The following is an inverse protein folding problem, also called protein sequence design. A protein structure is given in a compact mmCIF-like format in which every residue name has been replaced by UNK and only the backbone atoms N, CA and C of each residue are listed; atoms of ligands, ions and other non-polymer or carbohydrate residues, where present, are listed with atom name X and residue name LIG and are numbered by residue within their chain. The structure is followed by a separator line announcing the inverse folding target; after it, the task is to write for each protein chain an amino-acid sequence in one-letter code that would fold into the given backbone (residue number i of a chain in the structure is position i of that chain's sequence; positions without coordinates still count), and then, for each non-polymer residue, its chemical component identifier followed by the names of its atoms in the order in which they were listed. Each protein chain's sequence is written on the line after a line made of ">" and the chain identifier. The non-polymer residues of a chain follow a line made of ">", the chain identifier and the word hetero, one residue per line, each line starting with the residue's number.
data_IF_963943556152
#
_entry.id   IF_963943556152
#
_cell.length_a   1.000
_cell.length_b   1.000
_cell.length_c   1.000
_cell.angle_alpha   90.00
_cell.angle_beta   90.00
_cell.angle_gamma   90.00
#
_symmetry.space_group_name_H-M   'P 1'
#
loop_
_entity.id
_entity.type
_entity.pdbx_description
1 polymer ?
#
# COMPACT_ATOMS: atom_id res chain seq x y z
N UNK A 1 -6.48 -19.80 31.28
CA UNK A 1 -5.20 -20.98 30.83
C UNK A 1 -5.09 -20.40 29.62
N UNK A 2 -3.56 -20.53 29.49
CA UNK A 2 -3.30 -19.96 28.22
C UNK A 2 -3.13 -21.71 27.59
N UNK A 3 -2.82 -21.15 25.93
CA UNK A 3 -2.73 -22.47 25.51
C UNK A 3 -2.33 -22.06 24.19
N UNK A 4 -0.77 -21.57 23.59
CA UNK A 4 0.13 -21.18 22.60
C UNK A 4 -0.66 -22.14 21.31
N UNK A 5 -0.79 -23.54 21.33
CA UNK A 5 -0.94 -24.34 20.59
C UNK A 5 -2.13 -23.94 19.92
N UNK A 6 -3.47 -24.31 20.94
CA UNK A 6 -4.80 -23.98 20.33
C UNK A 6 -4.97 -22.86 19.65
N UNK A 7 -4.07 -21.78 20.31
CA UNK A 7 -4.20 -20.01 19.78
C UNK A 7 -3.90 -20.28 18.34
N UNK A 8 -2.63 -20.96 18.31
CA UNK A 8 -2.52 -21.16 16.52
C UNK A 8 -3.06 -21.69 16.04
N UNK A 9 -3.81 -22.91 16.47
CA UNK A 9 -4.61 -23.35 15.45
C UNK A 9 -5.94 -22.83 15.00
N UNK A 10 -6.49 -21.91 16.14
CA UNK A 10 -7.22 -20.30 16.01
C UNK A 10 -6.66 -19.96 14.93
N UNK A 11 -5.58 -19.14 15.53
CA UNK A 11 -5.27 -18.29 13.98
C UNK A 11 -4.95 -18.50 12.53
N UNK A 12 -5.02 -19.77 12.44
CA UNK A 12 -4.29 -20.66 11.13
C UNK A 12 -6.16 -20.72 10.36
N UNK A 13 -6.89 -21.42 11.71
CA UNK A 13 -8.73 -21.31 10.80
C UNK A 13 -8.92 -20.07 10.49
N UNK A 14 -8.77 -18.44 11.29
CA UNK A 14 -9.13 -17.76 11.21
C UNK A 14 -8.47 -16.83 9.96
N UNK A 15 -6.82 -17.06 9.27
CA UNK A 15 -6.62 -16.83 8.51
C UNK A 15 -7.43 -17.55 7.23
N UNK A 16 -7.95 -18.62 7.14
CA UNK A 16 -8.52 -19.63 6.19
C UNK A 16 -10.19 -18.73 6.16
N UNK A 17 -10.91 -18.64 7.28
CA UNK A 17 -11.73 -17.95 7.51
C UNK A 17 -11.89 -16.62 7.24
N UNK A 18 -10.91 -15.77 6.85
CA UNK A 18 -10.49 -14.29 6.46
C UNK A 18 -10.53 -14.40 4.43
N UNK A 19 -10.00 -15.22 4.54
CA UNK A 19 -9.99 -15.87 2.65
C UNK A 19 -11.14 -16.27 2.04
N UNK A 20 -11.88 -17.08 3.00
CA UNK A 20 -12.95 -17.98 2.25
C UNK A 20 -14.72 -16.72 3.01
N UNK A 21 -14.55 -16.37 3.64
CA UNK A 21 -16.07 -15.99 4.58
C UNK A 21 -15.99 -14.47 4.68
N UNK A 22 -15.10 -13.64 4.53
CA UNK A 22 -14.41 -12.43 4.94
C UNK A 22 -14.82 -12.03 6.91
N UNK A 23 -14.43 -10.70 7.28
CA UNK A 23 -13.74 -10.91 8.72
C UNK A 23 -14.61 -11.05 9.52
N UNK A 24 -16.19 -11.07 9.55
CA UNK A 24 -17.22 -11.53 10.48
C UNK A 24 -16.76 -12.81 10.97
N UNK A 25 -16.06 -14.12 9.99
CA UNK A 25 -16.05 -15.58 10.27
C UNK A 25 -14.53 -15.47 10.88
N UNK A 26 -13.57 -14.44 11.09
CA UNK A 26 -12.34 -14.15 11.30
C UNK A 26 -12.46 -13.97 12.93
N UNK A 27 -12.91 -12.53 12.83
CA UNK A 27 -12.54 -12.22 13.91
C UNK A 27 -12.96 -13.18 15.65
N UNK A 28 -14.26 -13.53 15.37
CA UNK A 28 -14.58 -14.82 16.79
C UNK A 28 -12.91 -15.41 17.03
N UNK A 29 -12.64 -16.26 15.82
CA UNK A 29 -11.60 -16.90 15.83
C UNK A 29 -10.23 -16.21 16.59
N UNK A 30 -10.12 -15.06 15.96
CA UNK A 30 -8.69 -14.67 16.88
C UNK A 30 -8.88 -14.06 17.62
N UNK A 31 -10.11 -12.91 18.28
CA UNK A 31 -10.48 -13.12 19.33
C UNK A 31 -10.42 -14.57 20.45
N UNK A 32 -10.60 -15.20 19.90
CA UNK A 32 -10.33 -16.51 20.89
C UNK A 32 -8.73 -17.07 20.80
N UNK A 33 -8.20 -16.82 20.24
CA UNK A 33 -6.97 -17.35 19.71
C UNK A 33 -6.01 -16.23 20.55
N UNK A 34 -6.63 -14.93 20.77
CA UNK A 34 -5.93 -13.78 21.65
C UNK A 34 -6.36 -14.01 23.15
N UNK A 35 -7.44 -14.51 23.91
CA UNK A 35 -7.53 -15.21 25.00
C UNK A 35 -6.98 -15.99 25.34
N UNK A 36 -6.13 -16.98 24.34
CA UNK A 36 -5.32 -18.41 24.86
C UNK A 36 -3.68 -17.77 24.68
N UNK A 37 -3.57 -16.44 23.95
CA UNK A 37 -2.08 -16.62 23.67
C UNK A 37 -2.06 -15.02 23.64
N UNK A 38 -2.23 -13.98 24.88
CA UNK A 38 -2.75 -12.58 24.70
C UNK A 38 -1.38 -11.83 24.12
N UNK A 39 -0.04 -12.21 24.19
CA UNK A 39 1.28 -11.69 23.30
C UNK A 39 1.71 -12.32 22.53
N UNK A 40 0.56 -12.73 21.21
CA UNK A 40 1.15 -13.57 20.39
C UNK A 40 0.77 -12.23 19.01
N UNK A 41 2.11 -11.90 18.99
CA UNK A 41 1.92 -10.63 18.12
C UNK A 41 1.41 -10.85 16.88
N UNK A 42 1.62 -11.96 16.12
CA UNK A 42 0.91 -12.46 14.97
C UNK A 42 -0.87 -12.21 14.56
N UNK A 43 -1.49 -12.54 16.23
CA UNK A 43 -2.55 -12.55 16.20
C UNK A 43 -3.40 -11.38 16.84
N UNK A 44 -2.53 -10.28 17.60
CA UNK A 44 -2.80 -8.87 17.46
C UNK A 44 -2.48 -7.96 16.59
N UNK A 45 -1.60 -8.21 15.29
CA UNK A 45 -1.80 -7.34 14.56
C UNK A 45 -2.42 -8.05 13.19
N UNK A 46 -3.06 -9.13 13.15
CA UNK A 46 -4.07 -9.70 12.15
C UNK A 46 -5.83 -9.09 12.97
N UNK A 47 -5.87 -9.53 14.11
CA UNK A 47 -6.75 -9.05 14.33
C UNK A 47 -7.01 -7.42 14.65
N UNK A 48 -6.22 -6.48 14.47
CA UNK A 48 -5.76 -5.52 14.38
C UNK A 48 -6.23 -5.14 13.08
N UNK A 49 -5.82 -5.30 12.21
CA UNK A 49 -5.98 -5.49 10.42
C UNK A 49 -7.55 -5.69 10.45
N UNK A 50 -7.84 -6.54 10.95
CA UNK A 50 -9.55 -7.10 10.77
C UNK A 50 -10.34 -6.16 11.57
N UNK A 51 -10.05 -5.55 13.14
CA UNK A 51 -11.14 -4.13 13.57
C UNK A 51 -11.02 -3.68 12.35
N UNK A 52 -9.89 -2.54 12.45
CA UNK A 52 -9.98 -1.72 11.45
C UNK A 52 -10.17 -1.22 10.20
N UNK A 53 -10.15 -2.30 9.39
CA UNK A 53 -11.28 -2.64 8.10
C UNK A 53 -13.22 -3.00 8.53
N UNK A 54 -12.98 -3.38 10.04
CA UNK A 54 -14.62 -3.31 10.51
C UNK A 54 -15.16 -1.49 10.57
N UNK A 55 -14.17 -1.17 10.88
CA UNK A 55 -14.26 0.63 11.89
C UNK A 55 -14.06 0.61 13.12
N UNK A 56 -13.66 -0.12 13.61
CA UNK A 56 -13.42 -0.60 15.05
C UNK A 56 -11.87 0.06 15.32
N UNK A 57 -11.52 1.05 14.66
CA UNK A 57 -10.08 1.80 14.85
C UNK A 57 -9.43 1.91 15.90
N UNK A 58 -10.66 2.25 17.43
CA UNK A 58 -9.78 2.35 18.68
C UNK A 58 -9.37 1.47 19.21
N UNK A 59 -9.75 0.19 18.97
CA UNK A 59 -9.67 -1.34 19.45
C UNK A 59 -8.36 -1.84 18.47
N UNK A 60 -8.18 -1.40 17.14
CA UNK A 60 -7.11 -1.62 16.13
C UNK A 60 -6.09 -0.72 17.14
N UNK A 61 -6.01 0.22 17.35
CA UNK A 61 -5.07 1.38 17.97
C UNK A 61 -4.15 0.22 19.04
N UNK A 62 -5.18 -0.40 20.65
CA UNK A 62 -4.89 -0.63 20.84
C UNK A 62 -3.80 -1.55 20.85
N UNK A 63 -4.15 -2.72 19.87
CA UNK A 63 -4.02 -3.91 19.51
C UNK A 63 -2.52 -3.65 18.95
N UNK A 64 -2.35 -2.73 17.88
CA UNK A 64 -1.40 -2.25 17.56
C UNK A 64 0.32 -1.99 18.37
N UNK A 65 -0.33 -1.02 18.92
CA UNK A 65 0.15 -0.47 20.08
C UNK A 65 1.25 -1.66 20.89
N UNK A 66 -0.03 -2.38 21.40
CA UNK A 66 0.83 -3.54 21.84
C UNK A 66 1.99 -4.27 21.03
N UNK A 67 1.47 -4.91 20.21
CA UNK A 67 2.05 -5.74 19.33
C UNK A 67 3.05 -5.15 18.92
N UNK A 68 3.51 -3.70 18.84
CA UNK A 68 4.44 -2.67 18.21
C UNK A 68 5.34 -2.66 19.82
N UNK A 69 5.34 -2.52 21.36
CA UNK A 69 5.85 -3.26 22.66
C UNK A 69 6.47 -4.16 22.60
N UNK A 70 5.37 -5.37 21.78
CA UNK A 70 6.25 -6.87 22.06
C UNK A 70 7.02 -6.90 21.27
N UNK A 71 6.97 -6.51 19.89
CA UNK A 71 8.37 -6.93 19.02
C UNK A 71 8.60 -5.41 17.96
N UNK A 72 9.61 -4.75 19.03
CA UNK A 72 9.55 -2.84 18.06
C UNK A 72 10.44 -3.35 17.30
N UNK A 73 11.08 -4.51 16.87
CA UNK A 73 11.75 -4.83 15.77
C UNK A 73 11.30 -5.12 14.91
N UNK A 74 10.41 -5.56 15.15
CA UNK A 74 9.17 -6.03 13.42
C UNK A 74 8.75 -5.16 12.79
N UNK A 75 8.34 -5.28 11.54
CA UNK A 75 7.95 -3.83 10.73
C UNK A 75 6.43 -4.25 11.27
N UNK A 76 5.70 -5.24 10.92
CA UNK A 76 4.36 -5.34 10.95
C UNK A 76 3.75 -4.83 11.97
N UNK A 77 3.50 -4.71 12.93
CA UNK A 77 2.96 -3.83 14.00
C UNK A 77 3.08 -2.54 13.80
N UNK A 78 4.37 -1.80 13.83
CA UNK A 78 4.39 -0.40 13.09
C UNK A 78 3.80 -0.31 12.12
N UNK A 79 3.74 -1.09 11.00
CA UNK A 79 2.59 -0.76 9.38
C UNK A 79 1.49 -0.84 10.07
N UNK A 80 0.95 -1.95 10.92
CA UNK A 80 -0.41 -1.44 11.55
C UNK A 80 -0.82 -0.44 12.30
N UNK A 81 0.21 0.05 13.25
CA UNK A 81 -0.33 1.35 14.19
C UNK A 81 0.02 2.40 13.09
N UNK A 82 0.17 2.60 11.83
CA UNK A 82 0.83 4.02 10.61
C UNK A 82 -0.77 3.94 10.02
N UNK A 83 -1.35 2.54 9.99
CA UNK A 83 -2.50 2.72 8.71
C UNK A 83 -3.61 3.13 9.98
N UNK A 84 -3.89 2.42 11.09
CA UNK A 84 -4.83 3.33 12.04
C UNK A 84 -4.60 4.91 12.02
N UNK A 85 -3.38 4.60 12.61
CA UNK A 85 -3.32 6.47 12.66
C UNK A 85 -3.68 7.41 11.57
N UNK A 86 -3.21 6.80 10.34
CA UNK A 86 -3.70 7.87 9.39
C UNK A 86 -5.82 7.74 8.90
N UNK A 87 -6.21 6.26 9.58
CA UNK A 87 -7.53 6.01 9.57
C UNK A 87 -7.97 7.37 10.50
N UNK A 88 -7.30 7.23 11.96
CA UNK A 88 -7.92 8.20 12.54
C UNK A 88 -7.82 10.14 12.69
N UNK A 89 -6.85 10.50 11.75
CA UNK A 89 -6.27 11.38 11.12
C UNK A 89 -5.02 11.83 12.41
N UNK A 90 -4.57 11.17 13.05
CA UNK A 90 -3.39 11.03 13.50
C UNK A 90 -2.37 10.84 12.54
N UNK A 91 -2.01 12.02 11.47
CA UNK A 91 -0.91 12.11 10.52
C UNK A 91 0.45 12.03 10.85
N UNK A 92 0.91 12.69 12.22
CA UNK A 92 1.89 12.51 13.18
C UNK A 92 2.64 11.26 13.49
N UNK A 93 1.59 10.58 14.44
CA UNK A 93 2.14 9.25 14.81
C UNK A 93 2.09 8.39 13.62
N UNK A 94 1.05 8.29 12.65
CA UNK A 94 1.27 7.50 11.43
C UNK A 94 2.78 7.86 10.96
N UNK A 95 2.91 8.97 10.31
CA UNK A 95 4.18 9.05 9.62
C UNK A 95 5.56 8.74 10.48
N UNK A 96 5.60 8.71 12.17
CA UNK A 96 6.39 7.92 12.89
C UNK A 96 6.45 6.34 12.91
N UNK A 97 5.41 5.73 12.81
CA UNK A 97 5.11 4.38 12.54
C UNK A 97 5.29 3.93 11.61
N UNK A 98 5.12 4.19 10.48
CA UNK A 98 5.75 3.97 8.72
C UNK A 98 7.35 4.20 8.69
N UNK A 99 7.74 5.07 9.68
CA UNK A 99 9.26 5.26 9.60
C UNK A 99 9.94 4.19 10.52
N UNK A 100 9.59 3.72 11.50
CA UNK A 100 10.05 2.81 11.70
C UNK A 100 9.46 1.39 11.78
N UNK A 101 8.63 0.84 10.54
CA UNK A 101 7.83 -0.06 10.15
C UNK A 101 8.95 -0.04 8.44
N UNK A 102 9.53 0.84 7.89
CA UNK A 102 10.66 0.98 7.02
C UNK A 102 11.68 0.26 7.65
N UNK A 103 11.98 0.90 8.94
CA UNK A 103 13.55 1.03 9.60
C UNK A 103 13.96 -0.92 9.77
N UNK A 104 12.63 -1.58 10.34
CA UNK A 104 12.45 -2.96 10.45
C UNK A 104 12.17 -3.88 9.27
N UNK A 105 11.98 -3.39 7.99
CA UNK A 105 11.47 -4.33 6.76
C UNK A 105 12.12 -4.98 6.35
N UNK A 106 12.12 -6.59 6.79
CA UNK A 106 12.42 -7.61 5.41
C UNK A 106 12.87 -7.62 4.30
N UNK A 107 13.51 -7.99 3.42
CA UNK A 107 13.58 -7.94 2.09
C UNK A 107 12.30 -8.36 1.69
N UNK A 108 11.35 -8.86 1.81
CA UNK A 108 10.25 -9.21 1.01
C UNK A 108 8.91 -8.46 1.43
N UNK A 109 9.19 -7.16 2.17
CA UNK A 109 7.95 -6.54 2.83
C UNK A 109 8.93 -5.04 2.32
N UNK A 110 9.59 -4.74 2.19
CA UNK A 110 10.25 -3.66 1.85
C UNK A 110 9.30 -2.83 1.27
N UNK A 111 9.06 -3.41 0.10
CA UNK A 111 8.20 -3.19 -1.29
C UNK A 111 6.65 -2.37 -0.45
N UNK A 112 6.38 -2.90 0.28
CA UNK A 112 4.78 -2.67 0.49
C UNK A 112 4.80 -1.68 1.80
N UNK A 113 5.72 -1.16 2.56
CA UNK A 113 6.32 -0.76 3.43
C UNK A 113 6.84 0.93 2.92
N UNK A 114 7.29 1.09 2.43
CA UNK A 114 7.68 1.66 1.36
C UNK A 114 6.68 2.73 0.60
N UNK A 115 5.87 1.70 0.21
CA UNK A 115 4.64 2.05 -0.44
C UNK A 115 3.69 3.18 0.00
N UNK A 116 3.46 2.32 1.16
CA UNK A 116 2.90 2.82 2.10
C UNK A 116 2.91 3.79 3.06
N UNK A 117 4.34 4.31 3.54
CA UNK A 117 4.72 5.22 4.16
C UNK A 117 5.04 6.83 3.14
N UNK A 118 5.37 6.05 1.79
CA UNK A 118 5.54 7.22 0.45
C UNK A 118 4.00 7.77 0.31
N UNK A 119 3.04 6.82 0.57
CA UNK A 119 1.60 7.13 -0.13
C UNK A 119 1.17 8.29 1.46
N UNK A 120 1.96 8.14 2.69
CA UNK A 120 1.68 8.91 3.55
C UNK A 120 1.70 10.05 3.58
N UNK A 121 3.58 9.78 3.65
CA UNK A 121 4.52 11.71 3.62
C UNK A 121 3.33 12.58 2.06
N UNK A 122 3.30 11.92 1.08
CA UNK A 122 2.41 12.17 -0.28
C UNK A 122 1.12 12.84 0.27
N UNK A 123 0.21 12.13 0.92
CA UNK A 123 -0.95 13.03 1.81
C UNK A 123 -0.70 13.78 2.22
N UNK A 124 0.46 14.12 3.40
CA UNK A 124 0.88 14.99 4.13
C UNK A 124 1.82 16.37 3.39
N UNK A 125 1.73 16.16 2.39
CA UNK A 125 2.82 17.01 1.33
C UNK A 125 3.76 17.11 1.48
N UNK A 126 4.45 15.80 1.58
CA UNK A 126 6.15 15.67 2.07
C UNK A 126 6.83 14.94 0.90
N UNK A 127 6.55 15.49 -0.28
CA UNK A 127 6.83 15.21 -2.04
C UNK A 127 8.07 14.88 -1.30
N UNK A 128 9.56 15.29 -1.24
CA UNK A 128 10.50 15.30 -1.41
C UNK A 128 10.70 14.10 -0.28
N UNK A 129 10.32 13.65 0.89
CA UNK A 129 10.59 12.75 1.97
C UNK A 129 10.01 11.11 0.96
N UNK A 130 8.53 12.03 0.64
CA UNK A 130 7.77 10.70 0.08
C UNK A 130 8.93 10.03 -1.02
N UNK A 131 9.53 10.12 -1.94
CA UNK A 131 10.68 10.37 -2.76
C UNK A 131 11.61 9.09 -1.75
N UNK A 132 12.37 9.56 -0.95
CA UNK A 132 13.38 9.35 -0.56
C UNK A 132 13.08 7.97 0.20
N UNK A 133 11.45 7.63 0.59
CA UNK A 133 11.08 6.33 0.90
C UNK A 133 11.14 5.26 0.41
N UNK A 134 10.67 5.48 -0.84
CA UNK A 134 11.15 4.83 -2.17
C UNK A 134 12.38 4.24 -2.36
N UNK A 135 13.21 5.16 -2.20
CA UNK A 135 14.97 5.07 -2.54
C UNK A 135 15.52 3.34 -2.23
N UNK A 136 14.65 2.75 -1.16
CA UNK A 136 15.44 1.23 -1.10
C UNK A 136 14.02 0.48 -1.34
N UNK A 137 13.19 0.57 -1.90
CA UNK A 137 11.95 -0.07 -2.57
C UNK A 137 12.70 -0.90 -3.27
N UNK A 138 12.26 -2.34 -3.55
CA UNK A 138 12.74 -2.60 -4.86
C UNK A 138 12.46 -2.28 -6.48
N UNK A 139 13.24 -1.90 -7.02
CA UNK A 139 12.80 -1.04 -7.94
C UNK A 139 12.15 -1.65 -9.54
N UNK A 140 12.10 -3.40 -9.35
CA UNK A 140 11.70 -4.00 -10.73
C UNK A 140 10.28 -4.05 -10.18
N UNK A 141 9.18 -3.41 -8.89
CA UNK A 141 8.28 -4.14 -8.62
C UNK A 141 7.61 -2.79 -9.45
N UNK A 142 6.46 -3.18 -9.97
CA UNK A 142 5.42 -1.88 -10.72
C UNK A 142 4.70 -1.10 -9.91
N UNK A 143 4.34 -1.09 -8.96
CA UNK A 143 3.61 -0.02 -7.74
C UNK A 143 4.28 0.67 -7.46
N UNK A 144 5.93 0.53 -7.17
CA UNK A 144 6.58 1.21 -6.56
C UNK A 144 7.27 2.15 -7.92
N UNK A 145 7.63 1.69 -8.96
CA UNK A 145 7.74 2.71 -9.89
C UNK A 145 6.37 3.23 -10.40
N UNK A 146 5.73 3.12 -10.54
CA UNK A 146 4.22 3.88 -10.52
C UNK A 146 4.27 5.20 -9.82
N UNK A 147 4.62 4.85 -8.32
CA UNK A 147 4.09 5.83 -7.27
C UNK A 147 5.60 7.31 -7.21
N UNK A 148 6.66 6.28 -7.70
CA UNK A 148 8.02 6.74 -8.33
C UNK A 148 7.62 8.15 -9.10
N UNK A 149 7.16 7.46 -10.38
CA UNK A 149 6.88 8.25 -11.18
C UNK A 149 5.84 9.69 -11.06
N UNK A 150 4.61 9.21 -10.20
CA UNK A 150 4.09 10.29 -9.38
C UNK A 150 4.54 11.15 -8.86
N UNK A 151 5.38 10.79 -8.38
CA UNK A 151 6.55 12.25 -7.10
C UNK A 151 7.17 12.78 -7.85
N UNK A 152 7.68 12.00 -9.00
CA UNK A 152 8.34 12.75 -9.68
C UNK A 152 7.65 14.07 -10.42
N UNK A 153 6.43 13.63 -10.74
CA UNK A 153 5.56 14.46 -11.37
C UNK A 153 4.99 15.58 -11.12
N UNK A 154 4.78 14.86 -9.74
CA UNK A 154 4.50 15.82 -8.68
C UNK A 154 5.36 16.84 -8.03
N UNK A 155 6.93 16.91 -8.43
CA UNK A 155 8.01 17.87 -8.35
C UNK A 155 8.30 18.72 -9.26
N UNK A 156 7.70 18.33 -10.80
CA UNK A 156 7.52 18.67 -12.22
C UNK A 156 8.85 18.41 -12.99
N UNK A 157 10.06 17.37 -12.44
CA UNK A 157 10.41 16.29 -12.74
C UNK A 157 9.94 14.98 -13.75
N UNK A 158 9.53 15.66 -14.68
CA UNK A 158 8.50 14.85 -16.16
C UNK A 158 9.80 14.03 -16.76
N UNK A 159 11.36 14.33 -16.72
CA UNK A 159 12.29 13.29 -17.46
C UNK A 159 12.17 11.98 -16.66
N UNK A 160 12.41 12.50 -15.44
CA UNK A 160 12.41 11.24 -14.20
C UNK A 160 11.10 10.37 -14.11
N UNK A 161 10.20 11.30 -14.14
CA UNK A 161 8.89 10.33 -14.46
C UNK A 161 8.64 9.46 -15.27
N UNK A 162 8.79 10.18 -16.63
CA UNK A 162 8.66 9.75 -18.19
C UNK A 162 9.53 8.26 -17.68
N UNK A 163 11.02 8.09 -17.22
CA UNK A 163 11.78 7.08 -17.15
C UNK A 163 11.19 5.94 -16.42
N UNK A 164 10.43 6.26 -15.47
CA UNK A 164 9.99 5.28 -14.48
C UNK A 164 9.03 4.68 -14.72
N UNK A 165 7.89 5.25 -15.65
CA UNK A 165 7.11 4.37 -16.43
C UNK A 165 7.63 3.78 -17.63
N UNK A 166 8.00 4.47 -18.33
CA UNK A 166 8.99 3.44 -19.24
C UNK A 166 9.01 2.12 -18.96
N UNK A 167 9.81 1.42 -17.75
CA UNK A 167 10.29 0.92 -16.79
C UNK A 167 9.44 0.24 -15.96
N UNK A 168 8.57 1.14 -15.95
CA UNK A 168 6.97 0.00 -15.42
C UNK A 168 6.46 -0.97 -16.33
N UNK A 169 6.16 -0.35 -17.60
CA UNK A 169 5.76 -1.18 -19.03
C UNK A 169 6.47 -2.00 -19.70
N UNK A 170 8.16 -1.79 -19.20
CA UNK A 170 9.19 -3.02 -19.28
C UNK A 170 8.79 -4.09 -18.86
N UNK A 171 8.71 -3.81 -17.24
CA UNK A 171 8.31 -5.04 -16.35
C UNK A 171 7.34 -5.73 -16.57
N UNK A 172 5.78 -4.88 -16.67
CA UNK A 172 4.72 -5.62 -17.16
C UNK A 172 4.06 -5.17 -18.35
N UNK A 173 4.02 -5.43 -19.56
CA UNK A 173 3.69 -4.85 -20.98
C UNK A 173 2.36 -5.04 -21.11
N UNK A 174 1.39 -5.83 -20.27
CA UNK A 174 0.27 -5.95 -19.89
C UNK A 174 -0.71 -5.27 -19.19
N UNK A 175 0.41 -4.51 -18.49
CA UNK A 175 -0.23 -3.27 -17.41
C UNK A 175 -0.78 -2.27 -18.18
N UNK A 176 -1.52 -1.59 -17.91
CA UNK A 176 -2.22 -0.15 -18.42
C UNK A 176 -2.15 0.78 -17.54
N UNK A 177 -1.82 0.90 -16.28
CA UNK A 177 -1.26 1.92 -15.73
C UNK A 177 0.07 2.88 -16.26
N UNK A 178 0.99 2.71 -16.35
CA UNK A 178 2.02 2.91 -17.08
C UNK A 178 2.26 3.67 -18.14
N UNK A 179 1.40 3.17 -19.41
CA UNK A 179 0.77 3.84 -20.08
C UNK A 179 -0.15 4.89 -20.10
N UNK A 180 -1.06 4.73 -18.78
CA UNK A 180 -2.41 6.07 -18.93
C UNK A 180 -1.49 6.95 -18.46
N UNK A 181 -0.91 6.91 -17.48
CA UNK A 181 -0.18 7.81 -16.84
C UNK A 181 1.28 8.31 -17.65
N UNK A 182 1.85 7.79 -18.54
CA UNK A 182 2.75 8.60 -19.61
C UNK A 182 2.12 9.29 -20.73
N UNK A 183 0.96 8.86 -20.98
CA UNK A 183 -0.15 9.49 -22.28
C UNK A 183 -0.64 11.06 -21.20
N UNK A 184 -0.84 10.76 -19.53
CA UNK A 184 -1.04 11.61 -18.82
C UNK A 184 0.14 13.07 -19.02
N UNK A 185 1.06 12.55 -18.54
CA UNK A 185 2.22 13.00 -18.66
C UNK A 185 2.49 14.04 -19.79
N UNK A 186 2.11 13.43 -20.79
CA UNK A 186 2.61 14.22 -22.14
C UNK A 186 1.57 14.76 -22.79
N UNK A 187 0.56 14.65 -22.44
CA UNK A 187 -0.77 15.24 -23.24
C UNK A 187 -0.62 16.89 -23.74
N UNK A 188 0.78 17.53 -23.22
CA UNK A 188 0.80 18.90 -23.19
C UNK A 188 2.18 19.08 -24.04
N UNK A 189 3.02 18.33 -24.23
CA UNK A 189 4.05 18.14 -24.88
C UNK A 189 4.63 17.57 -26.08
N UNK A 190 3.52 15.87 -25.76
CA UNK A 190 3.51 15.67 -27.28
C UNK A 190 2.00 15.12 -27.29
N UNK A 191 1.24 15.04 -28.03
CA UNK A 191 -0.16 14.89 -28.08
C UNK A 191 -0.43 13.62 -28.86
N UNK A 192 0.54 13.52 -30.01
CA UNK A 192 0.18 12.37 -30.76
C UNK A 192 1.05 10.75 -30.14
N UNK A 193 2.02 11.27 -29.42
CA UNK A 193 2.55 9.86 -28.56
C UNK A 193 1.71 9.48 -27.56
N UNK A 194 0.83 10.82 -26.90
CA UNK A 194 0.09 10.35 -25.67
C UNK A 194 -1.25 10.01 -25.77
N UNK A 195 -1.59 10.14 -27.33
CA UNK A 195 -2.69 9.78 -27.68
C UNK A 195 -3.00 7.89 -27.86
N UNK A 196 -1.34 7.91 -28.63
CA UNK A 196 -1.14 6.22 -28.99
C UNK A 196 -1.16 5.28 -27.61
N UNK A 197 -0.18 5.87 -26.52
CA UNK A 197 -0.50 5.37 -25.07
C UNK A 197 -1.63 5.38 -24.84
N UNK A 198 -2.60 6.12 -24.48
CA UNK A 198 -3.98 6.00 -24.10
C UNK A 198 -4.53 5.30 -24.48
N UNK A 199 -4.55 4.86 -26.39
CA UNK A 199 -5.25 4.22 -26.96
C UNK A 199 -4.95 2.56 -26.80
N UNK A 200 -3.28 2.57 -26.13
CA UNK A 200 -3.16 1.12 -25.92
C UNK A 200 -3.49 1.02 -24.56
N UNK A 201 -3.16 1.60 -23.58
CA UNK A 201 -3.73 1.40 -22.29
C UNK A 201 -5.12 1.19 -22.23
N UNK A 202 -5.81 1.74 -22.87
CA UNK A 202 -7.33 1.46 -23.15
C UNK A 202 -7.37 0.11 -23.76
N UNK A 203 -7.16 -0.67 -24.81
CA UNK A 203 -6.85 -1.65 -25.74
C UNK A 203 -6.33 -2.99 -24.34
N UNK A 204 -5.68 -2.56 -23.58
CA UNK A 204 -5.38 -3.81 -22.43
C UNK A 204 -6.41 -3.64 -21.47
N UNK A 205 -7.24 -2.36 -21.12
CA UNK A 205 -8.31 -2.17 -19.97
C UNK A 205 -9.54 -1.70 -20.79
N UNK A 206 -10.45 -2.22 -21.38
CA UNK A 206 -11.44 -1.92 -22.04
C UNK A 206 -12.03 -1.20 -21.35
N UNK A 207 -12.89 -1.05 -20.12
CA UNK A 207 -13.61 -0.58 -19.20
C UNK A 207 -12.97 -0.14 -18.22
N UNK A 208 -11.63 0.57 -18.88
CA UNK A 208 -10.96 1.51 -17.71
C UNK A 208 -12.15 3.16 -18.52
N UNK A 209 -12.98 3.93 -17.94
CA UNK A 209 -13.30 5.04 -17.98
C UNK A 209 -12.21 6.09 -18.48
N UNK A 210 -11.23 6.23 -17.58
CA UNK A 210 -10.30 6.99 -17.62
C UNK A 210 -9.82 6.91 -18.27
N UNK A 211 -9.15 6.06 -19.15
CA UNK A 211 -8.39 5.61 -19.93
C UNK A 211 -9.34 5.88 -21.37
N UNK A 212 -10.51 5.90 -21.43
CA UNK A 212 -11.61 6.25 -22.37
C UNK A 212 -11.70 7.75 -22.75
N UNK A 213 -11.95 8.49 -21.57
CA UNK A 213 -11.92 10.05 -21.62
C UNK A 213 -11.02 10.45 -22.11
N UNK A 214 -9.30 10.05 -21.34
CA UNK A 214 -7.98 10.43 -21.89
C UNK A 214 -8.06 10.38 -23.74
N UNK A 215 -8.12 9.56 -24.21
CA UNK A 215 -8.37 9.11 -25.66
C UNK A 215 -8.99 10.04 -25.99
N UNK A 216 -10.29 10.06 -25.67
CA UNK A 216 -11.58 11.14 -26.08
C UNK A 216 -10.56 12.97 -25.95
N UNK A 217 -10.54 12.98 -25.45
CA UNK A 217 -9.85 14.55 -25.03
C UNK A 217 -8.63 14.44 -25.69
N UNK A 218 -7.27 13.92 -25.97
CA UNK A 218 -6.56 13.77 -26.69
C UNK A 218 -7.11 14.03 -28.27
N UNK A 219 -8.02 13.33 -28.37
CA UNK A 219 -8.71 13.49 -29.98
C UNK A 219 -9.82 14.86 -30.23
N UNK A 220 -9.95 15.69 -29.31
CA UNK A 220 -10.58 16.76 -29.65
C UNK A 220 -9.69 18.39 -29.53
N UNK A 221 -8.65 18.39 -30.29
CA UNK A 221 -7.97 19.67 -30.40
C UNK A 221 -6.54 18.83 -31.04
#
# INVERSE_FOLDING_TARGET
>A
MTDPRRARELHDAALAAAQRGGLAQALPLWGEALRLAPDDVDVLVHLGHALAACGERARAAELAARAARLAPDTAAPWLLLGHVGLDAGDVATALESYALAARHARSDERGDVAVAHARALRRAGRAVEAAAALAAAPRDRIDVLLLAAQLAADRGAVDEARAMLVQAGEHDPDHPEPYKALATLLADSDRGLARELAAHALALAPADDEARALVTALAAG
#
